data_IF_105219143980
#
_entry.id   IF_105219143980
#
_cell.length_a   1.000
_cell.length_b   1.000
_cell.length_c   1.000
_cell.angle_alpha   90.00
_cell.angle_beta   90.00
_cell.angle_gamma   90.00
#
_symmetry.space_group_name_H-M   'P 1'
#
loop_
_entity.id
_entity.type
_entity.pdbx_description
1 polymer ?
#
# COMPACT_ATOMS: atom_id res chain seq x y z
N UNK A 1 15.11 -6.36 -19.96
CA UNK A 1 13.51 -6.62 -19.82
C UNK A 1 13.60 -7.24 -18.82
N UNK A 2 12.38 -6.93 -17.93
CA UNK A 2 12.15 -7.89 -16.49
C UNK A 2 11.90 -9.06 -16.90
N UNK A 3 12.20 -10.42 -16.29
CA UNK A 3 11.77 -11.79 -16.68
C UNK A 3 10.74 -12.04 -15.32
N UNK A 4 9.65 -12.62 -15.65
CA UNK A 4 8.67 -12.72 -14.63
C UNK A 4 9.26 -14.80 -14.46
N UNK A 5 9.56 -15.02 -13.12
CA UNK A 5 10.02 -16.50 -12.97
C UNK A 5 9.18 -16.76 -11.85
N UNK A 6 8.61 -17.93 -12.15
CA UNK A 6 7.65 -18.90 -11.88
C UNK A 6 8.14 -19.14 -10.33
N UNK A 7 9.32 -20.17 -10.26
CA UNK A 7 10.07 -20.68 -9.25
C UNK A 7 10.79 -19.29 -8.42
N UNK A 8 10.63 -18.59 -8.79
CA UNK A 8 11.58 -17.28 -7.78
C UNK A 8 10.15 -16.01 -8.17
N UNK A 9 9.50 -15.55 -7.87
CA UNK A 9 7.98 -15.01 -7.45
C UNK A 9 8.39 -13.23 -6.82
N UNK A 10 9.69 -13.49 -6.43
CA UNK A 10 10.20 -12.78 -5.15
C UNK A 10 11.43 -12.17 -5.89
N UNK A 11 11.85 -11.98 -6.67
CA UNK A 11 13.81 -12.04 -7.09
C UNK A 11 13.85 -10.76 -6.97
N UNK A 12 15.17 -10.57 -6.54
CA UNK A 12 15.81 -9.64 -6.68
C UNK A 12 15.58 -8.09 -8.01
N UNK A 13 15.53 -9.08 -8.97
CA UNK A 13 15.16 -8.62 -10.04
C UNK A 13 13.81 -7.94 -10.39
N UNK A 14 12.79 -8.70 -9.61
CA UNK A 14 11.68 -8.60 -9.41
C UNK A 14 11.78 -6.90 -8.70
N UNK A 15 12.24 -7.32 -7.61
CA UNK A 15 11.83 -6.02 -6.53
C UNK A 15 12.88 -4.80 -6.94
N UNK A 16 13.87 -5.03 -7.67
CA UNK A 16 14.40 -3.63 -8.36
C UNK A 16 13.77 -2.84 -9.50
N UNK A 17 13.01 -3.93 -10.33
CA UNK A 17 12.42 -3.62 -10.72
C UNK A 17 10.75 -2.23 -10.53
N UNK A 18 10.33 -3.21 -9.33
CA UNK A 18 9.16 -2.56 -8.27
C UNK A 18 9.79 -1.32 -8.39
N UNK A 19 11.27 -0.98 -7.63
CA UNK A 19 11.92 0.26 -7.01
C UNK A 19 11.94 1.54 -7.79
N UNK A 20 12.65 0.63 -9.25
CA UNK A 20 13.02 1.97 -10.45
C UNK A 20 11.13 2.22 -10.80
N UNK A 21 9.53 1.57 -10.64
CA UNK A 21 8.86 2.31 -11.45
C UNK A 21 8.35 3.52 -10.04
N UNK A 22 8.31 2.94 -8.22
CA UNK A 22 8.46 4.13 -7.65
C UNK A 22 9.31 5.36 -7.48
N UNK A 23 10.64 5.20 -7.81
CA UNK A 23 11.91 5.92 -7.65
C UNK A 23 11.52 6.81 -8.68
N UNK A 24 11.45 6.50 -10.18
CA UNK A 24 11.28 7.34 -10.78
C UNK A 24 9.47 8.40 -10.83
N UNK A 25 7.99 7.87 -10.49
CA UNK A 25 7.05 8.44 -10.38
C UNK A 25 7.46 9.58 -9.42
N UNK A 26 8.27 9.13 -7.93
CA UNK A 26 8.51 10.09 -6.93
C UNK A 26 9.65 11.22 -7.26
N UNK A 27 10.24 10.94 -8.34
CA UNK A 27 11.04 11.81 -8.65
C UNK A 27 10.33 12.86 -9.27
N UNK A 28 9.60 12.63 -10.49
CA UNK A 28 8.30 13.37 -11.14
C UNK A 28 7.58 13.94 -10.28
N UNK A 29 7.18 13.61 -8.69
CA UNK A 29 6.11 14.38 -7.63
C UNK A 29 7.25 15.29 -7.40
N UNK A 30 8.14 15.60 -6.86
CA UNK A 30 9.21 15.70 -6.73
C UNK A 30 9.72 17.27 -7.26
N UNK A 31 9.19 17.16 -8.76
CA UNK A 31 9.38 18.20 -9.59
C UNK A 31 8.12 18.96 -9.09
N UNK A 32 6.77 18.63 -9.65
CA UNK A 32 5.72 18.99 -9.34
C UNK A 32 5.70 19.59 -7.96
N UNK A 33 5.97 19.30 -6.85
CA UNK A 33 5.88 19.74 -5.41
C UNK A 33 6.79 21.07 -5.49
N UNK A 34 7.84 20.95 -5.91
CA UNK A 34 9.03 22.48 -5.96
C UNK A 34 8.29 23.07 -7.23
N UNK A 35 7.54 22.87 -7.72
CA UNK A 35 6.62 23.79 -8.44
C UNK A 35 5.90 24.57 -7.44
N UNK A 36 4.87 24.49 -6.89
CA UNK A 36 4.68 24.98 -5.63
C UNK A 36 5.38 25.14 -4.05
N UNK A 37 6.39 24.83 -4.08
CA UNK A 37 6.98 25.60 -3.23
C UNK A 37 8.49 25.14 -2.57
N UNK A 38 9.84 25.74 -2.38
CA UNK A 38 11.33 24.85 -2.04
C UNK A 38 10.26 24.27 -0.54
N UNK A 39 9.57 24.83 0.79
CA UNK A 39 9.78 24.00 1.62
C UNK A 39 9.29 22.58 1.85
N UNK A 40 8.41 22.37 0.23
CA UNK A 40 7.80 20.78 -0.19
C UNK A 40 8.87 19.40 0.11
N UNK A 41 10.13 19.78 -0.38
CA UNK A 41 10.93 18.79 -0.71
C UNK A 41 10.82 17.30 0.89
N UNK A 42 10.86 17.74 1.47
CA UNK A 42 10.93 17.06 3.13
C UNK A 42 9.69 16.04 2.56
N UNK A 43 8.35 15.76 2.32
CA UNK A 43 7.75 15.14 1.71
C UNK A 43 7.99 14.07 1.40
N UNK A 44 9.01 14.01 0.05
CA UNK A 44 9.35 13.28 -1.32
C UNK A 44 10.45 12.84 -0.88
N UNK A 45 11.77 13.49 0.08
CA UNK A 45 12.26 12.66 1.38
C UNK A 45 11.94 11.85 1.89
N UNK A 46 10.93 12.03 3.03
CA UNK A 46 10.84 11.00 3.66
C UNK A 46 9.24 9.35 3.01
N UNK A 47 8.90 10.50 1.61
CA UNK A 47 8.64 9.07 0.66
C UNK A 47 9.60 8.17 0.66
N UNK A 48 10.72 8.58 -0.13
CA UNK A 48 12.18 7.96 -0.62
C UNK A 48 12.26 6.90 0.52
N UNK A 49 12.42 7.17 1.87
CA UNK A 49 13.19 6.59 2.50
C UNK A 49 12.16 5.37 2.66
N UNK A 50 10.77 5.84 2.52
CA UNK A 50 9.33 4.93 3.53
C UNK A 50 9.06 3.40 2.26
N UNK A 51 9.57 4.04 1.08
CA UNK A 51 9.30 2.87 -0.42
C UNK A 51 10.64 2.45 -0.76
N UNK A 52 12.07 2.68 0.10
CA UNK A 52 13.28 2.13 -0.30
C UNK A 52 12.78 0.44 0.54
N UNK A 53 13.63 -0.66 -0.25
CA UNK A 53 13.64 -1.26 0.42
C UNK A 53 11.97 -2.64 0.39
N UNK A 54 11.61 -3.18 0.98
CA UNK A 54 10.84 -3.94 1.35
C UNK A 54 10.33 -5.53 0.27
N UNK A 55 9.20 -5.88 0.79
CA UNK A 55 9.68 -7.88 -0.05
C UNK A 55 8.64 -7.75 -1.47
N UNK A 56 8.28 -6.33 -1.36
CA UNK A 56 6.84 -5.81 -2.92
C UNK A 56 6.19 -7.32 -2.82
N UNK A 57 5.44 -7.69 -1.73
CA UNK A 57 4.48 -8.85 -1.90
C UNK A 57 2.85 -8.34 -2.79
N UNK A 58 2.35 -7.40 -2.66
CA UNK A 58 1.33 -6.57 -3.07
C UNK A 58 1.78 -6.98 -4.92
N UNK A 59 2.68 -6.02 -5.00
CA UNK A 59 3.36 -5.69 -6.18
C UNK A 59 3.12 -7.14 -6.69
N UNK A 60 3.89 -8.31 -6.48
CA UNK A 60 3.78 -9.68 -6.86
C UNK A 60 2.53 -10.20 -6.70
N UNK A 61 1.94 -10.60 -5.69
CA UNK A 61 0.36 -10.69 -5.99
C UNK A 61 -0.22 -10.39 -7.35
N UNK A 62 -0.19 -8.90 -7.49
CA UNK A 62 -0.95 -8.13 -8.87
C UNK A 62 0.05 -8.70 -10.37
N UNK A 63 1.51 -8.89 -10.45
CA UNK A 63 1.72 -9.73 -11.10
C UNK A 63 1.62 -11.31 -11.67
N UNK A 64 1.17 -12.01 -10.51
CA UNK A 64 0.85 -13.63 -10.41
C UNK A 64 -0.64 -13.44 -10.37
N UNK A 65 -1.40 -12.35 -10.54
CA UNK A 65 -2.52 -12.51 -10.56
C UNK A 65 -2.95 -12.37 -12.18
N UNK A 66 -1.84 -11.40 -12.85
CA UNK A 66 -2.13 -10.62 -14.41
C UNK A 66 -1.83 -12.17 -15.08
N UNK A 67 -1.03 -12.73 -14.71
CA UNK A 67 -0.65 -13.99 -15.28
C UNK A 67 -1.01 -15.13 -15.05
N UNK A 68 -2.08 -15.43 -14.05
CA UNK A 68 -2.75 -16.28 -14.27
C UNK A 68 -4.35 -16.27 -14.58
N UNK A 69 -4.20 -14.84 -15.79
CA UNK A 69 -5.71 -14.65 -16.58
C UNK A 69 -4.46 -14.70 -18.18
N UNK A 70 -3.48 -14.62 -18.31
CA UNK A 70 -2.83 -14.68 -19.39
C UNK A 70 -1.02 -14.70 -19.36
N UNK A 71 -1.25 -15.19 -20.98
CA UNK A 71 0.07 -16.19 -20.94
C UNK A 71 1.07 -15.39 -20.98
N UNK A 72 1.60 -13.96 -21.86
CA UNK A 72 2.16 -13.09 -21.27
C UNK A 72 1.77 -12.08 -21.21
N UNK A 73 3.08 -11.13 -20.83
CA UNK A 73 3.32 -9.43 -20.55
C UNK A 73 3.06 -9.00 -21.55
N UNK A 74 2.25 -8.32 -22.44
CA UNK A 74 2.87 -7.20 -23.72
C UNK A 74 3.44 -5.99 -23.27
N UNK A 75 3.39 -5.51 -21.73
CA UNK A 75 3.84 -4.13 -21.92
C UNK A 75 4.30 -4.93 -19.84
N UNK A 76 5.60 -5.12 -20.17
CA UNK A 76 5.99 -5.45 -18.64
C UNK A 76 6.09 -4.07 -17.62
N UNK A 77 6.34 -2.96 -18.20
CA UNK A 77 6.59 -2.03 -17.64
C UNK A 77 5.18 -0.95 -17.26
N UNK A 78 4.00 -1.05 -17.84
CA UNK A 78 2.94 -0.74 -17.59
C UNK A 78 2.28 -1.76 -16.47
N UNK A 79 2.45 -2.39 -16.64
CA UNK A 79 2.11 -3.77 -15.47
C UNK A 79 3.26 -3.66 -14.21
N UNK A 80 4.02 -3.66 -14.29
CA UNK A 80 5.26 -3.14 -12.43
C UNK A 80 4.33 -1.88 -12.18
N UNK A 81 4.09 -0.82 -13.31
CA UNK A 81 3.63 0.56 -12.61
C UNK A 81 2.39 -0.05 -11.98
N UNK A 82 1.45 -0.19 -12.56
CA UNK A 82 0.63 -0.49 -12.03
C UNK A 82 0.80 -1.46 -10.89
N UNK A 83 1.44 -2.23 -10.43
CA UNK A 83 1.75 -3.31 -9.79
C UNK A 83 2.38 -2.12 -8.14
N UNK A 84 3.34 -1.73 -8.67
CA UNK A 84 4.11 -1.01 -7.65
C UNK A 84 3.15 0.40 -7.01
N UNK A 85 2.08 0.70 -7.44
CA UNK A 85 0.77 1.95 -6.84
C UNK A 85 0.56 1.18 -5.73
N UNK A 86 0.37 -0.08 -5.40
CA UNK A 86 -0.20 -0.63 -4.36
C UNK A 86 0.68 -1.17 -3.62
N UNK A 87 1.83 -0.38 -3.35
CA UNK A 87 2.97 -0.53 -2.67
C UNK A 87 3.24 1.05 -1.85
N UNK A 88 2.55 2.47 -3.00
CA UNK A 88 2.12 3.35 -2.46
C UNK A 88 1.18 3.22 -1.65
N UNK A 89 -0.21 2.43 -1.96
CA UNK A 89 -1.24 2.69 -1.15
C UNK A 89 -0.30 1.82 0.78
N UNK A 90 0.11 0.87 0.23
CA UNK A 90 0.56 0.06 1.44
C UNK A 90 1.27 1.35 2.29
N UNK A 91 2.59 2.09 1.83
CA UNK A 91 3.30 3.12 2.61
C UNK A 91 2.20 4.17 2.82
N UNK A 92 1.16 4.49 2.31
CA UNK A 92 0.24 5.48 3.24
C UNK A 92 -0.53 4.55 4.52
N UNK A 93 -0.99 3.17 4.48
CA UNK A 93 -1.33 2.78 5.31
C UNK A 93 -0.91 2.84 6.28
N UNK A 94 0.94 2.51 6.42
CA UNK A 94 2.08 2.53 7.06
C UNK A 94 2.21 4.14 7.57
N UNK A 95 2.24 4.60 6.84
CA UNK A 95 2.29 5.66 7.58
C UNK A 95 0.95 6.48 8.73
N UNK A 96 -0.38 6.21 8.08
CA UNK A 96 -1.00 6.48 9.29
C UNK A 96 -1.09 5.64 10.27
N UNK A 97 -1.09 3.82 9.89
CA UNK A 97 -1.15 3.14 11.26
C UNK A 97 -0.30 3.94 12.08
N UNK A 98 1.22 4.01 11.91
CA UNK A 98 2.60 4.67 13.06
C UNK A 98 2.35 6.03 13.74
N UNK A 99 1.19 6.69 13.06
CA UNK A 99 0.61 7.77 13.55
C UNK A 99 -0.28 7.51 14.80
N UNK A 100 -1.32 6.76 14.23
CA UNK A 100 -2.46 6.31 15.47
C UNK A 100 -1.70 5.41 16.33
N UNK A 101 -0.89 5.19 16.05
CA UNK A 101 -0.34 3.43 17.09
C UNK A 101 0.78 4.38 18.22
N UNK A 102 1.62 5.09 17.78
CA UNK A 102 2.58 6.26 17.56
C UNK A 102 3.69 5.12 17.55
N UNK A 103 4.06 4.41 16.84
CA UNK A 103 4.92 3.87 16.88
C UNK A 103 6.41 4.93 16.30
N UNK A 104 7.55 4.53 17.48
CA UNK A 104 8.35 5.54 17.21
C UNK A 104 9.17 5.15 15.69
N UNK A 105 9.03 3.77 15.70
CA UNK A 105 10.23 3.03 14.51
C UNK A 105 9.05 2.01 13.42
N UNK A 106 9.71 2.29 12.13
CA UNK A 106 9.25 1.90 11.04
C UNK A 106 10.89 0.66 10.52
N UNK A 107 10.55 -0.64 10.35
CA UNK A 107 11.81 -1.33 9.68
C UNK A 107 12.74 -0.59 10.36
N UNK A 108 13.29 -0.53 11.87
CA UNK A 108 14.48 -0.42 12.09
C UNK A 108 14.90 1.27 11.89
N UNK A 109 14.48 1.96 11.44
CA UNK A 109 14.15 3.77 10.70
C UNK A 109 13.06 4.52 11.53
N UNK A 110 13.65 5.99 12.05
CA UNK A 110 12.39 6.25 12.47
C UNK A 110 11.07 6.59 11.68
N UNK A 111 9.69 6.49 12.37
CA UNK A 111 8.60 6.73 11.55
C UNK A 111 8.52 8.24 10.47
N UNK A 112 7.54 8.08 10.01
CA UNK A 112 7.32 9.20 9.49
C UNK A 112 7.09 10.88 10.42
N UNK A 113 6.52 10.34 10.84
CA UNK A 113 5.88 11.45 12.22
C UNK A 113 7.16 11.66 13.27
N UNK A 114 8.26 10.57 13.20
CA UNK A 114 9.48 11.45 14.03
C UNK A 114 10.50 11.37 13.29
N UNK A 115 10.55 11.57 11.70
CA UNK A 115 11.13 12.39 10.83
C UNK A 115 10.97 13.67 10.28
N UNK A 116 9.57 14.30 10.60
CA UNK A 116 9.04 15.29 10.45
C UNK A 116 9.34 16.05 12.02
N UNK A 117 9.15 15.37 13.22
CA UNK A 117 9.41 15.78 14.23
C UNK A 117 10.92 16.48 14.53
N UNK A 118 11.33 15.60 14.05
CA UNK A 118 13.22 15.94 14.14
C UNK A 118 14.01 17.01 13.05
N UNK A 119 12.95 17.24 12.22
CA UNK A 119 13.59 18.35 11.04
C UNK A 119 12.63 19.53 11.67
N UNK A 120 11.53 19.29 12.94
CA UNK A 120 11.10 20.48 12.97
C UNK A 120 11.84 21.18 14.07
N UNK A 121 12.33 20.15 14.86
CA UNK A 121 13.73 20.64 15.93
C UNK A 121 14.99 21.24 15.28
N UNK A 122 15.33 20.76 14.33
CA UNK A 122 16.30 20.97 13.40
C UNK A 122 16.73 22.27 12.97
N UNK A 123 15.01 22.96 12.00
CA UNK A 123 14.99 24.14 11.74
C UNK A 123 14.53 25.11 12.43
N UNK A 124 14.69 24.80 13.99
CA UNK A 124 14.13 25.62 15.10
C UNK A 124 12.47 26.75 14.58
N UNK A 125 11.71 25.28 14.02
CA UNK A 125 10.56 26.23 14.49
C UNK A 125 9.56 26.23 15.29
N UNK A 126 8.73 26.78 15.48
CA UNK A 126 7.79 27.53 16.27
C UNK A 126 7.04 26.20 16.66
N UNK A 127 6.60 26.01 18.19
CA UNK A 127 5.31 25.23 18.44
C UNK A 127 5.78 23.86 19.19
N UNK A 128 5.18 23.19 19.12
CA UNK A 128 4.94 21.33 19.94
C UNK A 128 5.80 20.68 18.16
N UNK A 129 7.02 20.26 18.28
CA UNK A 129 7.68 19.14 17.09
C UNK A 129 7.13 18.34 16.79
N UNK A 130 6.36 17.30 18.19
CA UNK A 130 5.52 15.96 17.88
C UNK A 130 4.42 16.29 17.52
N UNK A 131 3.61 17.17 17.86
CA UNK A 131 2.63 18.09 16.63
C UNK A 131 2.99 18.07 15.84
N UNK A 132 3.98 18.84 14.96
CA UNK A 132 3.66 19.11 14.29
C UNK A 132 4.18 17.92 12.86
N UNK A 133 4.78 17.03 13.35
CA UNK A 133 5.91 15.58 13.38
C UNK A 133 4.37 14.98 12.92
N UNK A 134 3.28 14.68 13.50
CA UNK A 134 2.49 13.88 13.43
C UNK A 134 0.78 14.41 12.18
N UNK A 135 1.23 15.76 12.20
CA UNK A 135 0.34 16.04 11.28
C UNK A 135 0.81 16.31 9.85
N UNK A 136 2.01 16.58 9.52
CA UNK A 136 2.97 16.24 8.50
C UNK A 136 3.14 15.10 8.12
N UNK A 137 3.18 13.88 8.90
CA UNK A 137 2.93 12.33 9.07
C UNK A 137 1.33 12.19 8.33
N UNK A 138 0.59 12.69 8.92
CA UNK A 138 -1.24 12.57 8.29
C UNK A 138 -1.17 13.17 6.53
N UNK A 139 -0.62 14.36 6.59
CA UNK A 139 -0.63 14.83 4.90
C UNK A 139 0.41 13.93 4.28
N UNK A 140 1.36 13.26 4.72
CA UNK A 140 1.78 12.28 3.92
C UNK A 140 1.33 10.86 3.12
N UNK A 141 0.42 10.67 4.76
CA UNK A 141 -0.16 9.63 4.13
C UNK A 141 -0.84 10.19 3.29
N UNK A 142 -1.64 11.00 3.24
CA UNK A 142 -2.81 11.41 2.43
C UNK A 142 -2.15 11.51 0.97
N UNK A 143 -1.14 12.42 0.85
CA UNK A 143 -0.82 12.45 -0.31
C UNK A 143 -0.30 10.97 -0.98
N UNK A 144 0.37 9.91 -0.93
CA UNK A 144 0.77 8.78 -1.21
C UNK A 144 -0.64 8.20 -1.22
N UNK A 145 -1.76 8.24 -0.88
CA UNK A 145 -3.03 7.36 -1.21
C UNK A 145 -3.02 7.86 -2.81
N UNK A 146 -3.11 9.25 -2.49
CA UNK A 146 -3.76 10.58 -3.80
C UNK A 146 -2.87 9.73 -5.57
N UNK A 147 -1.54 9.52 -4.41
CA UNK A 147 -0.10 8.68 -5.87
C UNK A 147 -0.33 8.20 -6.18
N UNK A 148 -0.78 7.07 -5.20
CA UNK A 148 -1.17 5.31 -5.68
C UNK A 148 -2.66 5.76 -6.54
N UNK A 149 -3.62 6.24 -6.35
CA UNK A 149 -4.15 6.38 -7.57
C UNK A 149 -4.39 6.97 -8.76
N UNK A 150 -3.18 8.12 -8.82
CA UNK A 150 -2.70 8.74 -10.20
C UNK A 150 -1.61 7.51 -10.35
N UNK A 151 -1.15 6.67 -9.91
CA UNK A 151 -0.01 5.86 -10.65
C UNK A 151 -0.83 4.94 -11.22
N UNK A 152 -1.86 4.12 -10.39
CA UNK A 152 -2.39 3.02 -11.36
C UNK A 152 -3.00 3.46 -12.22
N UNK A 153 -4.03 4.43 -12.16
CA UNK A 153 -4.84 5.34 -13.08
C UNK A 153 -3.97 5.76 -14.59
N UNK A 154 -2.16 6.03 -14.46
CA UNK A 154 -1.53 6.59 -15.59
C UNK A 154 -0.43 5.30 -15.75
N UNK A 155 -0.42 4.07 -15.64
CA UNK A 155 0.40 3.04 -15.52
C UNK A 155 1.14 3.15 -16.90
N UNK A 156 0.01 3.17 -17.95
CA UNK A 156 0.23 2.98 -19.65
C UNK A 156 -0.53 1.74 -19.96
N UNK A 157 -1.28 0.94 -19.31
CA UNK A 157 -2.37 -0.19 -19.89
C UNK A 157 -3.22 0.47 -20.76
N UNK A 158 -3.62 -0.08 -21.59
CA UNK A 158 -5.24 0.36 -21.88
C UNK A 158 -6.12 0.48 -21.22
N UNK A 159 -6.87 1.75 -21.26
CA UNK A 159 -7.98 2.15 -20.35
C UNK A 159 -8.52 1.11 -20.57
N UNK A 160 -9.39 0.10 -20.98
CA UNK A 160 -10.39 -1.03 -21.15
C UNK A 160 -9.96 -1.39 -18.97
N UNK A 161 -8.57 -2.15 -19.73
CA UNK A 161 -7.61 -2.70 -18.59
C UNK A 161 -8.10 -2.40 -17.33
N UNK A 162 -7.46 -0.86 -17.10
CA UNK A 162 -7.50 -0.19 -15.83
C UNK A 162 -9.06 0.35 -15.42
N UNK A 163 -10.10 0.92 -16.12
CA UNK A 163 -11.24 0.19 -15.90
C UNK A 163 -11.74 -0.57 -15.55
N UNK A 164 -11.38 -2.08 -16.16
CA UNK A 164 -11.99 -3.18 -15.05
C UNK A 164 -11.72 -3.42 -13.91
N UNK A 165 -9.86 -3.05 -13.77
CA UNK A 165 -9.60 -3.25 -12.23
C UNK A 165 -10.27 -2.44 -10.92
N UNK A 166 -10.25 -1.29 -11.58
CA UNK A 166 -10.84 0.20 -10.74
C UNK A 166 -11.65 -0.59 -9.46
N UNK A 167 -12.60 -0.93 -10.00
CA UNK A 167 -13.60 -1.11 -8.60
C UNK A 167 -12.80 -2.36 -7.48
N UNK A 168 -12.04 -2.98 -8.00
CA UNK A 168 -11.43 -4.09 -7.29
C UNK A 168 -10.14 -3.01 -6.60
N UNK A 169 -9.50 -1.90 -7.19
CA UNK A 169 -8.43 -0.95 -5.77
C UNK A 169 -9.47 -0.11 -5.54
N UNK A 170 -10.76 0.06 -5.68
CA UNK A 170 -11.14 1.33 -4.91
C UNK A 170 -12.37 0.22 -3.56
N UNK A 171 -12.13 -1.26 -3.79
CA UNK A 171 -13.04 -1.80 -2.78
C UNK A 171 -11.25 -2.45 -2.00
N UNK A 172 -10.22 -2.59 -2.37
CA UNK A 172 -8.57 -2.66 -1.83
C UNK A 172 -8.52 -1.35 -0.55
N UNK A 173 -8.77 -0.18 -1.08
CA UNK A 173 -8.68 1.39 -0.24
C UNK A 173 -9.85 1.22 0.96
N UNK A 174 -11.04 1.12 0.32
CA UNK A 174 -12.20 0.85 1.36
C UNK A 174 -11.79 -0.69 2.36
N UNK A 175 -11.58 -2.05 2.16
CA UNK A 175 -11.79 -2.81 3.08
C UNK A 175 -10.34 -2.61 3.87
N UNK A 176 -9.43 -2.07 3.69
CA UNK A 176 -8.00 -1.64 4.46
C UNK A 176 -8.00 -0.70 5.29
N UNK A 177 -8.88 0.68 5.08
CA UNK A 177 -9.55 1.50 5.91
C UNK A 177 -10.05 0.96 6.89
N UNK A 178 -11.35 0.42 6.66
CA UNK A 178 -12.32 -0.40 7.37
C UNK A 178 -11.91 -1.39 8.29
N UNK A 179 -10.73 -2.41 7.86
CA UNK A 179 -9.99 -3.25 9.30
C UNK A 179 -9.13 -2.79 10.07
N UNK A 180 -8.71 -1.51 9.09
CA UNK A 180 -7.49 -0.10 10.36
C UNK A 180 -8.84 0.17 11.53
N UNK A 181 -9.99 0.65 11.00
CA UNK A 181 -11.09 1.44 12.24
C UNK A 181 -11.81 -0.12 12.99
N UNK A 182 -11.74 -1.07 13.11
CA UNK A 182 -11.37 -2.46 13.08
C UNK A 182 -10.98 -2.71 14.34
N UNK A 183 -9.64 -2.40 13.56
CA UNK A 183 -8.84 -2.71 14.68
C UNK A 183 -8.04 -1.76 15.81
N UNK A 184 -8.16 -0.98 15.38
CA UNK A 184 -8.37 0.79 16.24
C UNK A 184 -9.22 0.01 17.67
N UNK A 185 -10.72 -0.26 16.80
CA UNK A 185 -12.27 -0.86 17.90
C UNK A 185 -11.42 -1.47 18.82
N UNK A 186 -11.06 -2.64 18.52
CA UNK A 186 -10.70 -3.78 19.33
C UNK A 186 -9.14 -3.24 20.45
N UNK A 187 -8.77 -2.41 19.73
CA UNK A 187 -7.51 -2.44 21.12
C UNK A 187 -8.50 -1.33 22.12
N UNK A 188 -9.57 -0.64 22.11
CA UNK A 188 -9.79 0.63 22.54
C UNK A 188 -11.31 -0.37 23.60
N UNK A 189 -11.26 -1.35 23.02
CA UNK A 189 -12.44 -2.33 23.98
C UNK A 189 -11.58 -2.90 25.24
N UNK A 190 -11.98 -2.87 26.44
CA UNK A 190 -11.83 -3.22 27.59
C UNK A 190 -11.39 -4.65 27.60
N UNK A 191 -10.30 -5.24 27.88
CA UNK A 191 -9.70 -6.69 28.27
C UNK A 191 -10.71 -7.61 29.16
N UNK A 192 -11.32 -7.16 30.18
CA UNK A 192 -12.41 -7.39 31.15
C UNK A 192 -13.71 -7.26 30.87
N UNK A 193 -14.05 -6.74 29.54
CA UNK A 193 -15.91 -7.01 29.61
C UNK A 193 -16.58 -8.14 28.94
N UNK A 194 -16.41 -8.68 30.44
CA UNK A 194 -16.98 -10.13 30.76
C UNK A 194 -18.19 -10.45 30.14
N UNK A 195 -18.45 -9.39 29.23
CA UNK A 195 -20.24 -9.25 28.59
C UNK A 195 -20.29 -10.08 26.74
N UNK A 196 -18.67 -10.07 26.47
CA UNK A 196 -18.79 -10.79 24.84
C UNK A 196 -18.34 -12.41 25.64
N UNK A 197 -18.95 -12.99 24.35
CA UNK A 197 -18.79 -14.42 24.66
C UNK A 197 -17.62 -14.62 24.01
N UNK A 198 -16.79 -15.44 24.20
CA UNK A 198 -15.54 -15.71 23.32
C UNK A 198 -15.34 -15.98 22.22
N UNK A 199 -16.95 -16.12 21.70
CA UNK A 199 -16.57 -16.26 19.70
C UNK A 199 -16.71 -15.20 19.44
N UNK A 200 -17.54 -13.92 20.18
CA UNK A 200 -17.61 -12.50 19.25
C UNK A 200 -15.94 -12.20 19.52
N UNK A 201 -15.47 -12.69 20.31
CA UNK A 201 -14.13 -11.77 20.41
C UNK A 201 -13.38 -12.55 19.08
N UNK A 202 -13.01 -13.59 19.13
CA UNK A 202 -12.75 -14.12 18.06
C UNK A 202 -13.32 -13.85 16.82
N UNK A 203 -14.51 -13.74 16.02
CA UNK A 203 -15.02 -14.05 15.00
C UNK A 203 -14.34 -11.73 14.73
N UNK A 204 -14.64 -11.41 15.67
CA UNK A 204 -14.11 -9.59 15.76
C UNK A 204 -12.23 -9.90 15.24
N UNK A 205 -11.62 -10.64 15.54
CA UNK A 205 -10.11 -10.82 15.52
C UNK A 205 -9.97 -11.56 14.14
N UNK A 206 -10.77 -12.16 13.21
CA UNK A 206 -11.15 -12.98 12.52
C UNK A 206 -11.71 -11.75 11.43
N UNK A 207 -11.93 -10.79 11.84
CA UNK A 207 -12.37 -9.74 10.95
C UNK A 207 -11.42 -9.02 10.58
N UNK A 208 -11.02 -8.50 11.31
CA UNK A 208 -9.13 -7.71 11.66
C UNK A 208 -8.69 -8.50 10.58
N UNK A 209 -8.37 -9.47 10.86
CA UNK A 209 -7.40 -10.28 9.94
C UNK A 209 -7.77 -10.16 8.69
N UNK A 210 -8.64 -10.52 8.23
CA UNK A 210 -9.17 -10.58 6.96
C UNK A 210 -9.37 -9.20 5.86
N UNK A 211 -9.67 -8.21 6.44
CA UNK A 211 -9.53 -6.75 5.83
C UNK A 211 -8.50 -6.06 6.23
N UNK A 212 -7.46 -5.64 7.50
CA UNK A 212 -6.19 -5.71 7.65
C UNK A 212 -5.57 -6.10 6.60
N UNK A 213 -5.02 -7.73 6.48
CA UNK A 213 -4.41 -8.51 5.90
C UNK A 213 -4.69 -9.17 5.21
N UNK A 214 -5.45 -10.02 4.81
CA UNK A 214 -5.89 -11.13 3.89
C UNK A 214 -6.29 -10.68 2.85
N UNK A 215 -7.23 -9.43 2.88
CA UNK A 215 -8.04 -8.74 1.49
C UNK A 215 -7.09 -7.84 1.38
N UNK A 216 -6.22 -7.07 1.55
CA UNK A 216 -5.15 -6.33 1.56
C UNK A 216 -4.11 -6.75 0.63
N UNK A 217 -3.65 -7.85 1.28
CA UNK A 217 -2.06 -8.28 0.79
C UNK A 217 -1.96 -8.96 -0.30
N UNK A 218 -3.04 -10.10 -0.01
CA UNK A 218 -3.18 -11.51 -1.05
C UNK A 218 -4.19 -11.25 -2.03
N UNK A 219 -5.66 -11.21 -1.23
CA UNK A 219 -6.61 -10.91 -2.71
C UNK A 219 -6.72 -10.31 -3.40
N UNK A 220 -7.27 -8.62 -3.05
CA UNK A 220 -6.94 -8.15 -4.12
C UNK A 220 -6.20 -7.58 -5.02
N UNK A 221 -4.97 -7.71 -4.36
CA UNK A 221 -3.71 -7.61 -5.53
C UNK A 221 -3.48 -8.49 -6.59
N UNK A 222 -3.51 -9.84 -6.19
CA UNK A 222 -4.46 -11.10 -7.22
C UNK A 222 -5.49 -10.54 -7.91
N UNK A 223 -6.39 -10.25 -7.61
CA UNK A 223 -8.04 -9.95 -8.68
C UNK A 223 -7.96 -8.51 -8.97
N UNK A 224 -6.62 -7.58 -8.87
CA UNK A 224 -6.47 -6.13 -9.88
C UNK A 224 -5.97 -7.01 -10.72
N UNK A 225 -4.45 -7.96 -10.75
CA UNK A 225 -3.45 -8.14 -11.30
C UNK A 225 -4.71 -9.23 -12.64
N UNK A 226 -5.28 -9.79 -12.16
CA UNK A 226 -6.37 -10.57 -12.71
C UNK A 226 -6.77 -9.90 -13.88
N UNK A 227 -7.43 -8.82 -13.40
CA UNK A 227 -8.78 -8.19 -13.86
C UNK A 227 -7.84 -6.94 -15.09
N UNK A 228 -6.57 -6.72 -14.46
CA UNK A 228 -5.66 -5.79 -15.91
C UNK A 228 -5.67 -6.85 -17.22
N UNK A 229 -5.87 -8.17 -16.88
CA UNK A 229 -5.08 -8.81 -17.62
C UNK A 229 -6.86 -9.56 -18.59
N UNK A 230 -8.00 -9.03 -18.30
CA UNK A 230 -9.47 -9.23 -18.73
C UNK A 230 -9.81 -10.71 -18.36
N UNK A 231 -9.44 -10.82 -16.87
CA UNK A 231 -9.91 -12.50 -16.89
C UNK A 231 -11.65 -12.75 -16.32
N UNK A 232 -12.22 -13.76 -16.57
CA UNK A 232 -13.33 -13.67 -16.02
C UNK A 232 -13.56 -14.13 -14.76
N UNK A 233 -15.09 -13.59 -14.32
CA UNK A 233 -15.28 -13.96 -12.88
C UNK A 233 -14.85 -15.05 -12.02
N UNK A 234 -15.25 -16.25 -12.64
CA UNK A 234 -14.82 -17.44 -12.23
C UNK A 234 -13.41 -17.60 -11.65
N UNK A 235 -12.46 -16.99 -12.43
CA UNK A 235 -11.21 -16.89 -12.22
C UNK A 235 -10.85 -15.85 -10.95
N UNK A 236 -11.32 -14.68 -11.11
CA UNK A 236 -11.73 -13.87 -9.97
C UNK A 236 -11.84 -14.46 -8.47
N UNK A 237 -13.13 -15.34 -8.25
CA UNK A 237 -13.59 -15.61 -7.68
C UNK A 237 -12.84 -17.21 -6.77
N UNK A 238 -11.99 -17.92 -7.81
CA UNK A 238 -10.55 -18.53 -7.72
C UNK A 238 -10.21 -18.26 -6.71
N UNK A 239 -9.49 -16.94 -7.31
CA UNK A 239 -8.32 -16.57 -6.51
C UNK A 239 -8.40 -15.89 -5.39
N UNK A 240 -9.74 -15.21 -4.91
CA UNK A 240 -10.23 -14.93 -3.40
C UNK A 240 -9.91 -15.95 -2.51
N UNK A 241 -10.82 -17.49 -3.69
CA UNK A 241 -10.53 -18.13 -2.16
C UNK A 241 -9.22 -18.71 -1.95
N UNK A 242 -8.43 -18.27 -2.93
CA UNK A 242 -6.90 -19.29 -3.01
C UNK A 242 -6.39 -18.45 -1.89
N UNK A 243 -6.68 -16.89 -2.46
CA UNK A 243 -5.95 -15.66 -0.87
C UNK A 243 -6.17 -15.57 0.19
N UNK A 244 -7.60 -16.31 0.59
CA UNK A 244 -8.58 -16.75 1.88
C UNK A 244 -7.98 -17.43 2.50
N UNK A 245 -7.19 -18.32 1.76
CA UNK A 245 -6.51 -19.61 2.24
C UNK A 245 -5.17 -19.20 2.78
N UNK A 246 -4.45 -18.45 1.62
CA UNK A 246 -3.21 -18.05 2.01
C UNK A 246 -3.04 -17.00 2.88
N UNK A 247 -3.78 -16.17 3.35
CA UNK A 247 -3.75 -14.80 3.83
C UNK A 247 -3.88 -14.75 4.97
N UNK A 248 -4.69 -15.91 5.76
CA UNK A 248 -5.38 -16.32 7.32
C UNK A 248 -3.63 -16.80 8.06
#
# INVERSE_FOLDING_TARGET
MVTFVPDNPLSDEFRCAVSEQLDGFLTQRRDALAGIADGLEPFVRVADGLTAGGKRLRPAFCVWGYLAAADAVADPSALLRAAASLDLLHISALVHDDVMDGSDTRRGKPSAHRQFAAQHREQVLRGNSDAFGRSAAILLGDLLLIWSAEMFRRCGLPERAVTAAQPLVEAMRTEVTAGQFLDIQAQARHPLDARSAPQEVMDQVRRVVEYKTARYTVIRPLQVGAALAGAPEGLLEALARYGSAVGR
#
